data_IF_649436057282
#
_entry.id   IF_649436057282
#
_cell.length_a   1.000
_cell.length_b   1.000
_cell.length_c   1.000
_cell.angle_alpha   90.00
_cell.angle_beta   90.00
_cell.angle_gamma   90.00
#
_symmetry.space_group_name_H-M   'P 1'
#
loop_
_entity.id
_entity.type
_entity.pdbx_description
1 polymer ?
#
# COMPACT_ATOMS: atom_id res chain seq x y z
N UNK A 1 1.54 1.80 -4.39
CA UNK A 1 0.98 0.93 -3.42
C UNK A 1 2.48 0.01 -2.94
N UNK A 2 2.96 -0.48 -3.69
CA UNK A 2 4.10 -1.42 -3.26
C UNK A 2 5.75 -0.09 -2.76
N UNK A 3 5.50 0.86 -3.50
CA UNK A 3 6.58 1.72 -2.82
C UNK A 3 6.06 2.66 -1.36
N UNK A 4 5.03 2.48 -1.76
CA UNK A 4 4.61 2.86 0.11
C UNK A 4 4.97 2.39 0.94
N UNK A 5 5.19 1.05 0.66
CA UNK A 5 5.08 -0.10 1.04
C UNK A 5 6.81 -0.02 1.59
N UNK A 6 7.77 0.06 0.60
CA UNK A 6 9.27 -0.41 1.00
C UNK A 6 9.54 1.04 1.68
N UNK A 7 9.13 2.39 1.11
CA UNK A 7 9.66 3.31 1.76
C UNK A 7 9.36 3.41 3.69
N UNK A 8 8.06 3.08 3.66
CA UNK A 8 7.42 3.10 4.91
C UNK A 8 7.98 2.10 6.15
N UNK A 9 8.21 0.73 5.28
CA UNK A 9 9.37 -0.35 6.20
C UNK A 9 10.60 0.13 6.43
N UNK A 10 11.08 0.94 5.10
CA UNK A 10 12.90 1.36 5.40
C UNK A 10 12.28 2.61 6.67
N UNK A 11 11.72 4.03 6.91
CA UNK A 11 11.57 4.27 7.28
C UNK A 11 11.26 4.09 8.86
N UNK A 12 10.38 2.76 9.22
CA UNK A 12 10.20 2.40 10.44
C UNK A 12 11.10 1.64 11.26
N UNK A 13 12.21 1.11 10.05
CA UNK A 13 13.18 1.18 10.88
C UNK A 13 14.53 1.51 11.10
N UNK A 14 14.72 2.62 10.45
CA UNK A 14 15.66 3.52 10.28
C UNK A 14 15.35 4.73 12.04
N UNK A 15 13.77 5.30 11.75
CA UNK A 15 13.56 6.40 12.87
C UNK A 15 13.57 5.51 13.82
N UNK A 16 14.45 6.20 15.02
CA UNK A 16 14.33 5.73 15.92
C UNK A 16 13.20 7.20 17.40
N UNK A 17 12.63 6.72 17.88
CA UNK A 17 11.95 6.98 19.26
C UNK A 17 12.12 6.27 20.32
N UNK A 18 12.10 6.79 21.44
CA UNK A 18 11.97 5.96 22.95
C UNK A 18 13.03 5.10 23.02
N UNK A 19 14.01 5.12 22.72
CA UNK A 19 15.32 4.56 22.28
C UNK A 19 14.97 3.08 21.40
N UNK A 20 14.11 3.27 20.72
CA UNK A 20 13.88 1.70 19.53
C UNK A 20 13.64 2.49 18.42
N UNK A 21 13.85 1.51 17.28
CA UNK A 21 13.11 1.88 15.87
C UNK A 21 11.46 2.26 16.67
N UNK A 22 10.70 2.47 15.09
CA UNK A 22 9.16 3.10 15.45
C UNK A 22 8.86 1.69 14.86
N UNK A 23 9.42 0.70 13.75
CA UNK A 23 8.92 -0.61 13.80
C UNK A 23 8.80 -1.49 14.85
N UNK A 24 9.21 -1.74 15.85
CA UNK A 24 9.03 -2.13 17.00
C UNK A 24 7.06 -2.06 18.10
N UNK A 25 7.41 -0.58 17.66
CA UNK A 25 6.14 -0.87 18.44
C UNK A 25 4.48 -1.07 17.68
N UNK A 26 4.01 -1.73 18.23
CA UNK A 26 2.27 -2.88 17.71
C UNK A 26 1.14 -1.84 16.51
N UNK A 27 1.63 -0.91 16.66
CA UNK A 27 0.76 0.24 15.54
C UNK A 27 0.99 0.23 14.39
N UNK A 28 2.32 0.70 14.64
CA UNK A 28 3.50 0.54 13.05
C UNK A 28 2.93 -1.18 12.67
N UNK A 29 3.58 -1.92 13.19
CA UNK A 29 3.79 -3.17 12.78
C UNK A 29 1.90 -3.80 11.97
N UNK A 30 1.39 -3.03 12.90
CA UNK A 30 -0.47 -3.21 12.20
C UNK A 30 -0.46 -2.29 10.57
N UNK A 31 0.07 -1.39 10.51
CA UNK A 31 -0.48 -0.56 9.43
C UNK A 31 0.61 -1.11 8.17
N UNK A 32 2.10 -1.63 8.47
CA UNK A 32 2.59 -2.53 7.61
C UNK A 32 2.03 -3.74 7.19
N UNK A 33 1.46 -4.10 8.74
CA UNK A 33 1.02 -5.88 7.88
C UNK A 33 -0.93 -5.55 7.28
N UNK A 34 -1.40 -4.65 7.45
CA UNK A 34 -2.03 -3.93 6.57
C UNK A 34 -1.67 -4.07 5.05
N UNK A 35 -0.92 -2.85 4.87
CA UNK A 35 -0.25 -2.87 3.68
C UNK A 35 0.24 -4.05 2.72
N UNK A 36 1.12 -4.69 3.58
CA UNK A 36 1.23 -6.18 3.02
C UNK A 36 0.33 -7.03 2.42
N UNK A 37 -0.84 -7.51 3.39
CA UNK A 37 -2.10 -7.87 3.21
C UNK A 37 -2.79 -7.19 2.18
N UNK A 38 -3.21 -6.21 1.85
CA UNK A 38 -4.19 -6.07 0.43
C UNK A 38 -3.17 -5.63 -0.38
N UNK A 39 -1.81 -5.27 -0.68
CA UNK A 39 -1.03 -5.31 -1.62
C UNK A 39 -1.02 -6.33 -2.19
N UNK A 40 -1.09 -8.12 -1.68
CA UNK A 40 -1.18 -8.84 -1.41
C UNK A 40 -2.18 -9.51 -2.26
N UNK A 41 -3.79 -9.49 -1.87
CA UNK A 41 -4.72 -9.38 -2.07
C UNK A 41 -4.79 -9.18 -3.36
N UNK A 42 -4.45 -7.22 -3.28
CA UNK A 42 -5.09 -6.57 -5.23
C UNK A 42 -4.06 -7.47 -6.34
N UNK A 43 -2.77 -7.47 -5.87
CA UNK A 43 -1.97 -8.30 -6.86
C UNK A 43 -2.41 -9.79 -7.00
N UNK A 44 -3.07 -10.22 -6.27
CA UNK A 44 -4.35 -11.28 -6.97
C UNK A 44 -5.39 -11.33 -7.69
N UNK A 45 -6.15 -10.38 -7.53
CA UNK A 45 -7.38 -10.26 -7.91
C UNK A 45 -6.75 -9.75 -9.34
N UNK A 46 -5.86 -8.73 -9.44
CA UNK A 46 -5.38 -8.99 -10.66
C UNK A 46 -4.71 -9.46 -11.51
N UNK A 47 -3.83 -10.23 -11.36
CA UNK A 47 -3.16 -11.74 -12.16
C UNK A 47 -4.22 -12.68 -12.06
N UNK A 48 -5.45 -12.80 -11.33
CA UNK A 48 -6.77 -14.39 -11.46
C UNK A 48 -7.42 -13.32 -12.72
N UNK A 49 -7.97 -12.12 -12.95
CA UNK A 49 -8.40 -11.77 -13.77
C UNK A 49 -7.33 -11.79 -15.11
N UNK A 50 -6.16 -11.03 -15.28
CA UNK A 50 -5.09 -11.73 -15.85
C UNK A 50 -5.02 -13.38 -16.50
N UNK A 51 -5.27 -14.11 -15.70
CA UNK A 51 -5.34 -15.24 -15.67
C UNK A 51 -6.88 -15.74 -16.47
N UNK A 52 -8.01 -15.38 -15.82
CA UNK A 52 -9.06 -15.56 -16.56
C UNK A 52 -9.57 -15.24 -18.46
N UNK A 53 -8.74 -13.74 -18.27
CA UNK A 53 -8.61 -13.49 -19.53
C UNK A 53 -7.61 -14.70 -20.89
N UNK A 54 -6.89 -14.94 -20.25
CA UNK A 54 -5.48 -15.94 -21.03
C UNK A 54 -6.76 -17.22 -21.31
N UNK A 55 -7.25 -17.89 -20.73
CA UNK A 55 -8.12 -19.21 -20.85
C UNK A 55 -9.03 -18.53 -21.55
N UNK A 56 -9.64 -17.60 -21.99
CA UNK A 56 -10.68 -17.26 -23.03
C UNK A 56 -11.87 -16.91 -22.33
N UNK A 57 -12.16 -16.67 -21.53
CA UNK A 57 -12.78 -15.82 -20.59
C UNK A 57 -13.67 -14.69 -21.23
N UNK A 58 -14.72 -14.30 -21.75
CA UNK A 58 -15.10 -13.53 -22.51
C UNK A 58 -15.14 -12.68 -21.67
N UNK A 59 -15.98 -12.69 -20.67
CA UNK A 59 -17.35 -11.91 -20.20
C UNK A 59 -16.35 -11.84 -18.52
N UNK A 60 -15.39 -11.56 -18.53
CA UNK A 60 -14.76 -10.63 -17.00
C UNK A 60 -14.73 -9.63 -16.08
N UNK A 61 -15.66 -8.68 -16.96
CA UNK A 61 -16.43 -7.38 -16.07
C UNK A 61 -16.48 -7.29 -14.80
N UNK A 62 -17.39 -8.53 -14.01
CA UNK A 62 -17.45 -8.42 -12.24
C UNK A 62 -15.77 -8.49 -12.12
N UNK A 63 -15.02 -9.57 -12.10
CA UNK A 63 -13.85 -9.71 -11.75
C UNK A 63 -12.96 -8.28 -12.17
N UNK A 64 -12.76 -7.59 -12.99
CA UNK A 64 -12.28 -6.91 -13.70
C UNK A 64 -12.92 -5.21 -12.40
N UNK A 65 -14.16 -5.02 -12.39
CA UNK A 65 -14.84 -4.22 -11.37
C UNK A 65 -14.09 -4.17 -10.10
N UNK A 66 -14.27 -5.83 -9.07
CA UNK A 66 -13.66 -5.99 -8.16
C UNK A 66 -11.83 -5.72 -8.21
N UNK A 67 -11.19 -6.77 -9.14
CA UNK A 67 -9.45 -5.98 -8.90
C UNK A 67 -9.35 -4.57 -8.96
N UNK A 68 -10.16 -3.72 -10.11
CA UNK A 68 -9.81 -2.26 -10.02
C UNK A 68 -10.10 -1.68 -8.57
N UNK A 69 -11.74 -2.00 -8.05
CA UNK A 69 -12.25 -1.19 -6.87
C UNK A 69 -10.74 -1.88 -5.48
N UNK A 70 -10.63 -3.16 -5.46
CA UNK A 70 -9.40 -3.84 -4.31
C UNK A 70 -8.07 -2.85 -4.78
N UNK A 71 -7.76 -2.93 -6.02
CA UNK A 71 -6.51 -2.29 -6.03
C UNK A 71 -6.33 -0.77 -5.75
N UNK A 72 -7.65 0.23 -6.55
CA UNK A 72 -7.65 1.36 -5.92
C UNK A 72 -7.60 1.63 -4.02
N UNK A 73 -8.34 0.87 -3.34
CA UNK A 73 -8.74 0.83 -1.81
C UNK A 73 -7.30 0.66 -1.23
N UNK A 74 -6.60 -0.33 -1.63
CA UNK A 74 -4.75 -0.58 -1.07
C UNK A 74 -3.72 0.34 -1.32
N UNK A 75 -4.45 1.27 -2.59
CA UNK A 75 -3.74 2.14 -2.76
C UNK A 75 -3.67 3.23 -1.98
N UNK A 76 -4.66 3.62 -1.76
CA UNK A 76 -5.12 5.22 -1.22
C UNK A 76 -4.75 4.86 0.39
N UNK A 77 -5.28 2.90 0.58
CA UNK A 77 -4.64 2.97 2.47
C UNK A 77 -3.46 2.52 2.49
N UNK A 78 -2.52 2.27 1.34
CA UNK A 78 -0.95 2.01 1.82
C UNK A 78 -0.65 3.42 1.53
N UNK A 79 -0.66 3.90 0.95
CA UNK A 79 0.04 5.79 1.02
C UNK A 79 -0.79 6.45 1.98
N UNK A 80 -1.85 6.14 2.94
CA UNK A 80 -2.17 6.56 3.97
C UNK A 80 -1.32 5.91 5.05
N UNK A 81 -1.28 4.92 5.11
CA UNK A 81 -0.54 4.67 5.93
C UNK A 81 1.38 5.05 6.00
N UNK A 82 1.59 5.08 4.77
CA UNK A 82 3.03 5.47 4.64
C UNK A 82 3.12 7.05 5.12
N UNK A 83 2.24 7.94 5.26
CA UNK A 83 2.06 9.63 5.47
C UNK A 83 2.16 9.12 7.06
N UNK A 84 1.33 8.36 7.58
CA UNK A 84 1.17 7.99 9.12
C UNK A 84 2.20 7.76 9.37
N UNK A 85 2.96 6.83 9.04
CA UNK A 85 4.26 5.77 9.50
C UNK A 85 5.74 7.02 9.74
N UNK A 86 5.39 8.13 8.50
CA UNK A 86 6.51 8.75 8.60
C UNK A 86 5.69 10.42 9.45
N UNK A 87 4.88 10.41 9.88
CA UNK A 87 4.06 11.13 10.77
C UNK A 87 4.41 12.72 9.76
N UNK A 88 4.91 13.33 10.78
CA UNK A 88 5.17 15.52 10.37
C UNK A 88 6.33 15.19 8.52
N UNK A 89 6.70 14.28 8.51
CA UNK A 89 7.36 13.57 7.22
C UNK A 89 6.56 13.44 6.19
N UNK A 90 5.83 13.17 6.77
CA UNK A 90 4.94 12.47 5.57
C UNK A 90 4.15 13.59 4.83
N UNK A 91 4.15 14.62 5.54
CA UNK A 91 3.75 15.71 4.74
C UNK A 91 4.60 16.66 4.36
N UNK A 92 5.78 16.51 4.26
CA UNK A 92 6.73 16.77 3.22
C UNK A 92 7.45 16.72 2.75
N UNK A 93 8.08 16.98 1.36
CA UNK A 93 9.09 17.15 0.37
C UNK A 93 9.95 16.33 0.48
N UNK A 94 10.43 16.20 1.68
CA UNK A 94 11.33 15.60 1.59
C UNK A 94 12.03 14.03 1.77
N UNK A 95 10.27 13.11 2.12
CA UNK A 95 9.87 11.47 1.55
C UNK A 95 8.92 11.82 0.72
N UNK A 96 9.28 10.82 -0.50
CA UNK A 96 8.20 10.44 -1.75
C UNK A 96 6.81 9.84 -1.07
N UNK A 97 6.14 9.73 -0.10
CA UNK A 97 4.88 9.52 0.36
C UNK A 97 4.04 10.46 0.18
N UNK A 98 4.42 12.06 0.10
CA UNK A 98 3.43 12.77 -0.07
C UNK A 98 2.96 12.79 -1.33
N UNK A 99 3.85 12.44 -2.46
CA UNK A 99 3.47 12.24 -3.87
C UNK A 99 2.71 11.14 -4.18
N UNK A 100 3.15 10.07 -3.15
CA UNK A 100 2.59 9.19 -3.48
C UNK A 100 0.61 8.70 -3.21
N UNK A 101 0.53 9.70 -2.02
CA UNK A 101 -0.77 10.01 -1.05
C UNK A 101 -1.45 10.84 -1.91
N UNK A 102 -1.02 11.75 -3.01
CA UNK A 102 -1.77 12.78 -3.76
C UNK A 102 -2.11 11.99 -5.29
N UNK A 103 -0.75 10.99 -6.07
CA UNK A 103 -1.03 9.89 -6.94
C UNK A 103 -2.21 8.74 -6.52
N UNK A 104 -2.45 8.40 -5.26
CA UNK A 104 -3.02 7.11 -5.16
C UNK A 104 -4.45 7.96 -4.68
N UNK A 105 -5.21 9.03 -4.84
CA UNK A 105 -6.32 9.65 -4.34
C UNK A 105 -6.89 9.72 -5.53
N UNK A 106 -6.69 9.44 -6.67
CA UNK A 106 -7.08 9.40 -8.40
C UNK A 106 -8.16 8.33 -8.64
#
# INVERSE_FOLDING_TARGET
>A
AQACLDEAAKYARERVVFNQPIGRFQLVQSMITDMVAGIENARFLTYRLAWLRDQGVQQARREASLAKMVASDTALMAATNAVQIHGAYGCSGEFPVSRYFRDAKV
#
